data_IF_287186301460
#
_entry.id   IF_287186301460
#
_cell.length_a   1.000
_cell.length_b   1.000
_cell.length_c   1.000
_cell.angle_alpha   90.00
_cell.angle_beta   90.00
_cell.angle_gamma   90.00
#
_symmetry.space_group_name_H-M   'P 1'
#
loop_
_entity.id
_entity.type
_entity.pdbx_description
1 polymer ?
#
# COMPACT_ATOMS: atom_id res chain seq x y z
N UNK A 1 -13.50 -3.18 -25.71
CA UNK A 1 -12.57 -4.89 -25.24
C UNK A 1 -11.54 -4.01 -24.37
N UNK A 2 -10.81 -4.66 -23.43
CA UNK A 2 -9.69 -3.73 -22.73
C UNK A 2 -8.86 -4.84 -23.27
N UNK A 3 -7.21 -3.81 -23.93
CA UNK A 3 -6.44 -4.51 -24.38
C UNK A 3 -5.32 -5.46 -23.82
N UNK A 4 -5.40 -5.34 -22.48
CA UNK A 4 -4.97 -5.69 -21.43
C UNK A 4 -5.08 -7.19 -21.18
N UNK A 5 -6.26 -8.02 -21.56
CA UNK A 5 -6.89 -8.91 -21.37
C UNK A 5 -6.19 -9.93 -22.68
N UNK A 6 -5.42 -9.09 -23.89
CA UNK A 6 -4.52 -9.72 -24.28
C UNK A 6 -3.17 -10.15 -24.52
N UNK A 7 -2.64 -9.05 -23.27
CA UNK A 7 -1.71 -9.12 -23.20
C UNK A 7 -1.34 -9.68 -21.86
N UNK A 8 -1.95 -9.73 -21.21
CA UNK A 8 -2.32 -10.50 -19.72
C UNK A 8 -1.85 -12.11 -20.31
N UNK A 9 -2.73 -12.56 -20.96
CA UNK A 9 -1.69 -14.25 -20.69
C UNK A 9 -0.51 -14.54 -21.42
N UNK A 10 0.11 -13.17 -21.92
CA UNK A 10 1.64 -13.43 -22.27
C UNK A 10 2.57 -13.13 -21.45
N UNK A 11 2.11 -12.09 -20.62
CA UNK A 11 2.76 -11.60 -19.23
C UNK A 11 2.93 -12.80 -18.31
N UNK A 12 1.55 -12.98 -18.45
CA UNK A 12 1.40 -14.36 -17.11
C UNK A 12 2.43 -15.28 -17.45
N UNK A 13 3.08 -15.88 -18.93
CA UNK A 13 3.79 -16.92 -19.34
C UNK A 13 5.39 -16.81 -18.41
N UNK A 14 5.64 -15.29 -18.47
CA UNK A 14 6.70 -14.86 -17.71
C UNK A 14 6.76 -14.91 -16.06
N UNK A 15 7.81 -15.80 -15.44
CA UNK A 15 8.17 -15.52 -13.93
C UNK A 15 7.45 -14.16 -13.25
N UNK A 16 7.08 -14.45 -12.67
CA UNK A 16 6.03 -12.99 -11.62
C UNK A 16 6.94 -11.93 -11.76
N UNK A 17 7.71 -12.27 -10.86
CA UNK A 17 8.60 -10.73 -10.86
C UNK A 17 9.33 -10.38 -12.05
N UNK A 18 10.01 -11.51 -12.88
CA UNK A 18 10.28 -10.73 -14.23
C UNK A 18 9.42 -10.12 -15.08
N UNK A 19 8.18 -10.42 -15.00
CA UNK A 19 7.48 -10.08 -15.98
C UNK A 19 6.75 -8.09 -14.81
N UNK A 20 7.21 -8.09 -13.74
CA UNK A 20 6.84 -7.42 -12.69
C UNK A 20 7.73 -6.39 -12.83
N UNK A 21 9.11 -6.76 -12.43
CA UNK A 21 10.52 -5.81 -13.19
C UNK A 21 10.45 -4.92 -14.45
N UNK A 22 9.65 -5.65 -15.62
CA UNK A 22 9.78 -5.60 -16.86
C UNK A 22 8.66 -4.48 -17.21
N UNK A 23 7.37 -4.97 -16.62
CA UNK A 23 6.46 -3.79 -16.90
C UNK A 23 6.68 -2.92 -16.50
N UNK A 24 7.18 -2.33 -14.82
CA UNK A 24 7.70 -0.98 -14.42
C UNK A 24 8.90 -0.04 -15.16
N UNK A 25 9.99 -1.23 -15.68
CA UNK A 25 10.96 -0.77 -16.25
C UNK A 25 10.52 0.06 -17.89
N UNK A 26 9.01 -0.49 -18.62
CA UNK A 26 8.40 0.55 -19.53
C UNK A 26 7.69 1.44 -19.03
N UNK A 27 7.50 1.03 -18.06
CA UNK A 27 6.11 2.47 -17.48
C UNK A 27 7.31 3.64 -17.05
N UNK A 28 8.22 3.38 -16.57
CA UNK A 28 9.48 4.34 -15.84
C UNK A 28 9.87 5.19 -17.61
N UNK A 29 10.22 4.56 -18.27
CA UNK A 29 10.69 4.65 -19.98
C UNK A 29 9.65 5.60 -20.64
N UNK A 30 8.45 4.70 -20.53
CA UNK A 30 7.14 5.54 -21.41
C UNK A 30 6.42 5.55 -20.52
N UNK A 31 5.76 6.53 -19.57
CA UNK A 31 4.10 6.63 -19.32
C UNK A 31 3.27 6.63 -19.76
N UNK A 32 3.16 6.94 -21.48
CA UNK A 32 2.33 6.54 -22.06
C UNK A 32 1.36 5.75 -22.16
N UNK A 33 2.20 4.69 -22.10
CA UNK A 33 1.71 2.83 -22.36
C UNK A 33 0.26 2.83 -20.91
N UNK A 34 0.58 3.79 -20.10
CA UNK A 34 -0.29 3.45 -18.87
C UNK A 34 -1.56 5.10 -19.46
N UNK A 35 -2.82 4.54 -19.63
CA UNK A 35 -4.17 5.07 -20.19
C UNK A 35 -4.65 6.36 -19.26
N UNK A 36 -4.11 7.00 -19.88
CA UNK A 36 -5.00 8.83 -19.26
C UNK A 36 -6.21 8.10 -18.61
N UNK A 37 -6.29 8.20 -17.09
CA UNK A 37 -7.19 7.92 -16.37
C UNK A 37 -7.73 10.20 -15.91
N UNK A 38 -9.55 9.85 -15.53
CA UNK A 38 -9.63 10.85 -15.12
C UNK A 38 -11.05 10.55 -14.04
N UNK A 39 -11.33 11.41 -13.06
CA UNK A 39 -12.50 10.82 -12.70
C UNK A 39 -12.73 11.18 -11.28
N UNK A 40 -13.90 10.75 -10.26
CA UNK A 40 -13.75 11.13 -9.18
C UNK A 40 -13.72 12.03 -8.51
N UNK A 41 -14.30 13.00 -7.50
CA UNK A 41 -14.28 14.12 -6.71
C UNK A 41 -13.31 13.99 -5.48
N UNK A 42 -12.66 15.72 -5.84
CA UNK A 42 -12.03 16.06 -4.35
C UNK A 42 -12.25 15.24 -2.95
N UNK A 43 -11.50 14.92 -2.03
CA UNK A 43 -11.70 14.72 -0.97
C UNK A 43 -10.85 15.55 0.37
N UNK A 44 -11.66 15.74 1.28
CA UNK A 44 -10.15 16.28 2.20
C UNK A 44 -10.34 15.33 3.86
N UNK A 45 -8.85 15.13 3.95
CA UNK A 45 -8.30 14.03 5.00
C UNK A 45 -6.82 14.65 5.93
N UNK A 46 -7.13 14.04 6.51
CA UNK A 46 -5.51 14.61 7.38
C UNK A 46 -4.77 15.71 6.78
N UNK A 47 -5.75 16.53 6.51
CA UNK A 47 -5.24 18.13 6.28
C UNK A 47 -4.68 17.92 4.71
N UNK A 48 -5.23 17.24 4.27
CA UNK A 48 -4.71 16.45 2.40
C UNK A 48 -5.86 17.03 1.65
N UNK A 49 -5.84 17.46 0.38
CA UNK A 49 -6.61 17.66 -0.48
C UNK A 49 -6.24 16.13 -1.45
N UNK A 50 -7.04 15.18 -1.49
CA UNK A 50 -6.89 13.35 -2.25
C UNK A 50 -7.47 13.81 -3.78
N UNK A 51 -7.37 14.33 -4.70
CA UNK A 51 -8.10 14.28 -6.11
C UNK A 51 -9.06 13.03 -6.38
N UNK A 52 -9.47 12.44 -5.70
CA UNK A 52 -10.28 11.42 -5.69
C UNK A 52 -9.69 10.06 -4.59
N UNK A 53 -10.41 9.30 -4.08
CA UNK A 53 -10.64 8.33 -3.12
C UNK A 53 -9.96 6.94 -3.88
N UNK A 54 -9.19 6.51 -4.73
CA UNK A 54 -8.82 5.54 -5.35
C UNK A 54 -7.01 5.81 -5.26
N UNK A 55 -6.13 4.90 -4.79
CA UNK A 55 -5.12 4.98 -4.55
C UNK A 55 -3.98 3.20 -5.01
N UNK A 56 -2.85 3.56 -5.88
CA UNK A 56 -1.98 2.55 -5.52
C UNK A 56 -1.34 2.29 -4.23
N UNK A 57 -1.78 0.83 -3.98
CA UNK A 57 -0.76 0.28 -2.76
C UNK A 57 0.07 0.56 -2.64
N UNK A 58 0.92 0.33 -1.64
CA UNK A 58 2.69 -0.09 -1.38
C UNK A 58 3.04 -1.72 -2.16
N UNK A 59 3.95 -1.53 -2.44
CA UNK A 59 4.43 -2.69 -2.84
C UNK A 59 4.60 -2.88 -4.72
N UNK A 60 4.06 -2.29 -5.04
CA UNK A 60 3.69 -2.47 -6.54
C UNK A 60 5.05 -1.51 -7.33
N UNK A 61 5.31 -0.64 -6.60
CA UNK A 61 6.76 0.37 -7.25
C UNK A 61 7.39 0.24 -5.82
N UNK A 62 8.12 -0.11 -5.05
CA UNK A 62 8.80 0.04 -4.11
C UNK A 62 9.88 0.86 -3.95
N UNK A 63 10.30 1.48 -5.35
CA UNK A 63 11.27 2.28 -5.41
C UNK A 63 10.94 3.41 -6.50
N UNK A 64 9.52 3.75 -6.55
CA UNK A 64 9.26 5.14 -7.32
C UNK A 64 9.62 5.48 -9.06
N UNK A 65 9.88 4.07 -9.38
CA UNK A 65 10.08 3.92 -10.84
C UNK A 65 9.51 4.48 -11.79
N UNK A 66 7.82 4.23 -11.53
CA UNK A 66 6.76 4.50 -12.07
C UNK A 66 5.98 5.83 -12.18
N UNK A 67 6.02 6.47 -10.84
CA UNK A 67 5.29 7.88 -10.62
C UNK A 67 4.37 8.20 -11.76
N UNK A 68 4.95 8.94 -12.37
CA UNK A 68 4.43 9.39 -13.56
C UNK A 68 3.80 8.67 -14.20
N UNK A 69 3.60 7.57 -14.46
CA UNK A 69 2.36 6.26 -15.64
C UNK A 69 1.73 6.07 -14.62
N UNK A 70 1.58 5.72 -13.26
CA UNK A 70 0.46 6.20 -12.04
C UNK A 70 -0.39 7.30 -12.11
N UNK A 71 0.17 8.25 -12.01
CA UNK A 71 -0.04 9.79 -11.93
C UNK A 71 -0.85 9.72 -13.15
N UNK A 72 -0.86 9.15 -14.51
CA UNK A 72 -1.15 9.43 -15.66
C UNK A 72 -2.60 8.67 -15.63
N UNK A 73 -2.46 7.67 -14.76
CA UNK A 73 -3.78 6.19 -14.65
C UNK A 73 -4.92 7.00 -14.03
N UNK A 74 -4.59 8.20 -13.63
CA UNK A 74 -5.88 9.13 -12.74
C UNK A 74 -5.73 8.53 -11.26
N UNK A 75 -4.78 8.08 -10.39
CA UNK A 75 -4.69 7.68 -9.45
C UNK A 75 -5.18 9.18 -8.42
N UNK A 76 -5.78 9.18 -7.16
CA UNK A 76 -5.82 9.81 -6.32
C UNK A 76 -4.70 9.64 -5.35
N UNK A 77 -4.18 9.42 -4.85
CA UNK A 77 -2.69 8.85 -4.48
C UNK A 77 -2.17 7.96 -5.17
N UNK A 78 -0.36 7.84 -4.77
CA UNK A 78 0.42 6.88 -5.06
C UNK A 78 1.60 6.35 -3.79
N UNK A 79 1.08 5.15 -3.44
CA UNK A 79 2.12 4.76 -2.24
C UNK A 79 2.99 3.66 -2.97
N UNK A 80 4.89 4.35 -2.76
CA UNK A 80 5.69 3.54 -3.08
C UNK A 80 5.97 3.23 -1.52
N UNK A 81 7.13 2.36 -1.98
CA UNK A 81 7.87 1.62 -0.78
C UNK A 81 7.25 -0.03 -0.72
N UNK A 82 7.53 -0.72 0.24
CA UNK A 82 8.34 -0.55 1.57
C UNK A 82 9.58 -0.34 1.43
N UNK A 83 9.78 0.67 1.59
CA UNK A 83 11.60 1.11 1.90
C UNK A 83 11.88 1.12 2.77
N UNK A 84 13.46 0.72 3.03
CA UNK A 84 14.22 0.71 4.26
C UNK A 84 15.54 1.70 4.33
N UNK A 85 15.71 2.08 5.42
CA UNK A 85 16.96 2.92 5.57
C UNK A 85 18.11 2.55 4.56
N UNK A 86 18.53 1.18 4.67
CA UNK A 86 19.25 0.48 3.79
C UNK A 86 18.93 -0.12 2.78
N UNK A 87 19.50 -0.47 1.36
CA UNK A 87 18.91 -1.44 0.34
C UNK A 87 19.08 -2.94 1.20
N UNK A 88 18.16 -3.90 0.79
CA UNK A 88 17.93 -5.16 1.20
C UNK A 88 17.54 -5.88 -0.20
N UNK A 89 18.13 -7.16 -0.29
CA UNK A 89 17.87 -8.05 -1.55
C UNK A 89 16.29 -8.69 -1.26
N UNK A 90 16.24 -8.35 -0.31
CA UNK A 90 14.33 -9.09 0.42
C UNK A 90 14.95 -10.75 0.44
N UNK A 91 14.01 -11.66 0.33
CA UNK A 91 14.03 -13.08 0.19
C UNK A 91 14.51 -13.80 -0.59
N UNK A 92 15.33 -15.22 -0.58
CA UNK A 92 15.67 -15.75 -1.76
C UNK A 92 14.27 -16.26 -2.86
N UNK A 93 14.14 -16.45 -3.95
CA UNK A 93 13.54 -16.71 -4.91
C UNK A 93 13.30 -18.00 -5.02
N UNK A 94 12.50 -18.87 -5.69
CA UNK A 94 11.14 -17.79 -6.08
C UNK A 94 10.39 -17.49 -4.98
N UNK A 95 9.73 -16.38 -5.30
CA UNK A 95 9.06 -15.29 -4.00
C UNK A 95 7.53 -14.55 -3.96
N UNK A 96 7.46 -15.02 -5.29
CA UNK A 96 6.22 -14.28 -5.95
C UNK A 96 5.35 -15.26 -6.94
N UNK A 97 4.05 -15.85 -6.50
CA UNK A 97 3.40 -17.02 -7.21
C UNK A 97 2.09 -16.78 -7.63
N UNK A 98 1.77 -16.33 -8.87
CA UNK A 98 0.45 -15.99 -9.11
C UNK A 98 -0.68 -17.39 -9.10
N UNK A 99 -1.68 -17.26 -8.79
CA UNK A 99 -3.05 -18.23 -8.45
C UNK A 99 -4.21 -17.73 -9.55
N UNK A 100 -3.47 -17.94 -10.88
CA UNK A 100 -4.51 -16.94 -11.92
C UNK A 100 -6.49 -17.69 -11.78
N UNK A 101 -6.39 -18.81 -11.51
CA UNK A 101 -7.71 -19.34 -11.00
C UNK A 101 -8.43 -18.65 -10.41
N UNK A 102 -7.49 -18.16 -9.18
CA UNK A 102 -8.52 -17.43 -7.65
C UNK A 102 -7.84 -15.79 -7.89
N UNK A 103 -8.01 -15.65 -9.19
CA UNK A 103 -7.21 -14.46 -8.94
C UNK A 103 -6.31 -13.56 -7.89
N UNK A 104 -5.35 -14.42 -7.29
CA UNK A 104 -4.59 -13.99 -6.11
C UNK A 104 -3.58 -14.39 -6.25
N UNK A 105 -2.33 -13.58 -5.74
CA UNK A 105 -0.96 -13.64 -5.29
C UNK A 105 -0.68 -14.46 -4.02
N UNK A 106 0.52 -15.04 -3.95
CA UNK A 106 1.25 -15.40 -2.82
C UNK A 106 2.51 -14.55 -2.52
N UNK A 107 2.79 -13.98 -2.17
CA UNK A 107 4.37 -13.21 -2.30
C UNK A 107 5.51 -13.65 -0.74
N UNK A 108 6.47 -13.66 -0.85
CA UNK A 108 7.41 -13.35 0.49
C UNK A 108 8.71 -12.45 0.31
N UNK A 109 8.45 -11.04 -0.28
CA UNK A 109 8.86 -10.41 -1.33
C UNK A 109 10.37 -10.03 -0.07
N UNK A 110 10.22 -10.10 1.46
CA UNK A 110 10.77 -9.48 2.50
C UNK A 110 11.69 -8.01 1.83
N UNK A 111 10.74 -7.03 1.78
CA UNK A 111 11.01 -5.62 1.44
C UNK A 111 12.26 -5.67 0.52
N UNK A 112 12.17 -5.72 -0.70
CA UNK A 112 13.23 -5.86 -1.52
C UNK A 112 13.24 -4.72 -1.87
N UNK A 113 14.28 -3.57 -2.06
CA UNK A 113 14.64 -2.32 -2.30
C UNK A 113 15.64 -1.70 -2.29
N UNK A 114 15.99 -0.77 -2.69
CA UNK A 114 17.23 0.04 -2.97
C UNK A 114 17.74 1.06 -2.34
N UNK A 115 17.35 1.21 -1.13
CA UNK A 115 17.18 1.95 0.30
C UNK A 115 16.68 3.20 0.00
N UNK A 116 16.18 3.99 1.36
CA UNK A 116 15.72 5.54 1.25
C UNK A 116 16.14 6.60 0.74
N UNK A 117 17.56 6.44 0.37
CA UNK A 117 18.38 7.12 -0.39
C UNK A 117 18.07 7.07 -1.84
N UNK A 118 18.07 6.12 -2.23
CA UNK A 118 17.86 5.91 -3.78
C UNK A 118 16.51 6.36 -4.03
N UNK A 119 15.71 6.18 -3.46
CA UNK A 119 14.48 6.42 -3.36
C UNK A 119 13.88 7.86 -3.35
N UNK A 120 14.58 8.78 -2.55
CA UNK A 120 14.26 10.16 -2.59
C UNK A 120 14.97 10.81 -3.34
N UNK A 121 16.20 10.22 -4.15
CA UNK A 121 17.49 10.88 -5.21
C UNK A 121 16.29 10.70 -5.89
N UNK A 122 15.88 9.87 -6.42
CA UNK A 122 14.69 9.86 -7.67
C UNK A 122 13.83 10.43 -7.55
N UNK A 123 12.51 10.78 -6.15
CA UNK A 123 11.97 11.45 -6.16
C UNK A 123 11.98 13.06 -6.73
N UNK A 124 13.45 13.38 -6.31
CA UNK A 124 13.94 14.87 -6.36
C UNK A 124 14.07 15.21 -7.74
N UNK A 125 14.38 14.25 -8.85
CA UNK A 125 14.26 14.06 -9.87
C UNK A 125 12.83 13.63 -10.67
N UNK A 126 11.95 13.49 -10.26
CA UNK A 126 10.91 13.00 -10.64
C UNK A 126 9.75 14.27 -10.83
N UNK A 127 8.99 14.90 -11.95
CA UNK A 127 8.39 15.37 -11.87
C UNK A 127 7.34 15.29 -10.84
N UNK A 128 6.88 16.51 -10.25
CA UNK A 128 5.74 16.44 -9.28
C UNK A 128 3.95 15.97 -9.67
N UNK A 129 3.81 14.85 -9.29
CA UNK A 129 2.33 14.19 -9.38
C UNK A 129 1.36 15.09 -9.05
N UNK A 130 0.20 14.96 -9.91
CA UNK A 130 -1.05 15.50 -9.39
C UNK A 130 -1.50 14.73 -8.41
N UNK A 131 -1.38 13.81 -8.56
CA UNK A 131 -1.57 12.47 -7.21
C UNK A 131 -0.80 13.01 -5.66
N UNK A 132 -1.52 12.53 -4.75
CA UNK A 132 -0.66 12.46 -3.82
C UNK A 132 0.16 11.28 -3.21
N UNK A 133 1.73 11.97 -3.19
CA UNK A 133 2.76 10.75 -3.11
C UNK A 133 2.72 10.60 -1.42
N UNK A 134 2.32 9.26 -1.13
CA UNK A 134 2.67 8.56 -0.12
C UNK A 134 3.95 7.69 -0.10
N UNK A 135 4.82 7.39 1.27
CA UNK A 135 6.08 6.73 1.50
C UNK A 135 5.75 5.76 2.42
N UNK A 136 5.53 4.42 1.94
CA UNK A 136 5.86 3.40 3.24
C UNK A 136 7.08 3.00 3.34
N UNK A 137 6.95 3.54 4.93
CA UNK A 137 8.55 2.74 5.43
C UNK A 137 8.44 1.14 6.28
N UNK A 138 9.50 0.91 6.31
CA UNK A 138 9.56 -0.39 6.76
C UNK A 138 11.04 -0.11 7.55
N UNK A 139 11.23 -1.26 8.53
CA UNK A 139 13.14 -1.60 9.11
C UNK A 139 13.39 -2.57 8.26
N UNK A 140 15.23 -2.72 8.38
CA UNK A 140 15.54 -3.49 7.81
C UNK A 140 15.20 -4.77 8.41
N UNK A 141 15.80 -5.87 7.42
CA UNK A 141 15.66 -7.14 8.16
C UNK A 141 16.68 -7.72 9.45
N UNK A 142 17.25 -7.23 9.02
CA UNK A 142 19.13 -6.94 10.11
C UNK A 142 19.03 -6.28 11.21
N UNK A 143 17.61 -5.13 11.47
CA UNK A 143 17.66 -4.42 12.44
C UNK A 143 17.16 -5.24 14.03
N UNK A 144 16.97 -5.69 14.85
CA UNK A 144 16.37 -5.81 15.76
C UNK A 144 15.45 -5.26 16.31
N UNK A 145 14.21 -5.90 17.05
CA UNK A 145 12.77 -5.02 16.87
C UNK A 145 13.37 -4.20 18.11
N UNK A 146 14.25 -4.16 18.85
CA UNK A 146 14.60 -3.55 20.21
C UNK A 146 14.89 -1.61 19.11
N UNK A 147 15.79 -1.78 18.30
CA UNK A 147 16.03 -0.96 17.49
C UNK A 147 15.12 -0.43 15.99
N UNK A 148 13.91 -1.05 16.01
CA UNK A 148 13.48 -1.03 14.77
C UNK A 148 12.99 0.94 14.99
N UNK A 149 12.68 1.40 15.99
CA UNK A 149 12.50 2.93 15.90
C UNK A 149 13.40 4.05 15.47
N UNK A 150 14.89 3.70 15.56
CA UNK A 150 15.96 4.24 14.24
C UNK A 150 15.56 4.02 13.31
N UNK A 151 15.35 2.74 12.67
CA UNK A 151 15.25 2.73 11.50
C UNK A 151 14.34 4.10 10.38
N UNK A 152 12.61 3.25 11.47
CA UNK A 152 11.86 4.30 11.42
C UNK A 152 11.94 6.40 10.99
N UNK A 153 12.97 6.19 12.27
CA UNK A 153 13.40 7.72 12.45
C UNK A 153 14.32 8.22 11.18
N UNK A 154 15.02 7.63 10.86
CA UNK A 154 15.69 7.64 9.52
C UNK A 154 14.80 7.63 8.15
N UNK A 155 14.42 6.81 7.89
CA UNK A 155 13.01 7.15 6.76
C UNK A 155 12.62 8.00 7.19
N UNK A 156 12.18 8.49 7.99
CA UNK A 156 10.80 9.30 8.50
C UNK A 156 12.04 11.06 7.91
N UNK A 157 12.70 11.56 8.86
CA UNK A 157 13.72 12.49 8.31
C UNK A 157 14.11 12.38 6.97
N UNK A 158 14.43 11.42 5.77
CA UNK A 158 14.80 11.04 4.78
C UNK A 158 13.23 11.51 3.52
N UNK A 159 12.76 11.10 4.27
CA UNK A 159 11.30 11.05 3.30
C UNK A 159 10.77 12.57 3.83
N UNK A 160 10.49 13.08 4.44
CA UNK A 160 9.75 14.06 4.67
C UNK A 160 9.20 15.34 4.06
N UNK A 161 10.56 15.03 3.21
CA UNK A 161 10.45 16.77 1.66
C UNK A 161 10.07 15.95 0.87
N UNK A 162 9.72 14.86 0.51
CA UNK A 162 8.98 14.21 -0.46
C UNK A 162 7.93 13.94 -0.32
N UNK A 163 7.66 13.22 0.87
CA UNK A 163 6.22 12.86 0.87
C UNK A 163 4.73 13.62 1.08
N UNK A 164 3.68 13.50 1.04
CA UNK A 164 2.73 13.97 1.10
C UNK A 164 2.13 13.23 2.42
N UNK A 165 1.96 12.24 2.57
CA UNK A 165 2.04 11.31 3.87
C UNK A 165 3.23 10.08 3.75
N UNK A 166 3.17 10.01 5.03
CA UNK A 166 3.75 8.69 5.90
C UNK A 166 3.10 7.34 5.85
N UNK A 167 3.44 6.06 5.55
CA UNK A 167 2.83 4.85 6.23
C UNK A 167 4.09 3.91 7.19
N UNK A 168 3.54 4.00 7.83
CA UNK A 168 4.71 2.40 8.46
C UNK A 168 3.76 1.41 8.56
N UNK A 169 4.88 0.86 8.10
CA UNK A 169 4.38 -0.93 8.01
C UNK A 169 4.75 -1.75 9.21
N UNK A 170 3.83 -1.90 9.52
CA UNK A 170 3.96 -2.40 11.45
C UNK A 170 3.61 -4.27 10.64
N UNK A 171 4.20 -5.31 9.89
CA UNK A 171 3.64 -6.36 9.55
C UNK A 171 4.14 -7.58 10.96
N UNK A 172 4.33 -7.29 11.85
CA UNK A 172 4.24 -7.71 12.88
C UNK A 172 3.62 -7.61 14.57
N UNK A 173 2.49 -7.70 14.59
CA UNK A 173 2.20 -7.18 16.17
C UNK A 173 2.68 -7.56 17.64
N UNK A 174 4.10 -6.91 17.81
CA UNK A 174 4.15 -7.62 19.04
C UNK A 174 3.63 -6.37 19.97
N UNK A 175 2.36 -6.58 20.43
CA UNK A 175 2.30 -5.49 21.07
C UNK A 175 2.05 -4.50 22.44
N UNK A 176 3.29 -5.31 22.86
CA UNK A 176 4.49 -4.73 23.98
C UNK A 176 5.28 -3.47 23.66
N UNK A 177 5.81 -3.77 22.08
CA UNK A 177 6.74 -2.37 21.81
C UNK A 177 5.97 -2.06 20.91
N UNK A 178 4.92 -2.16 20.48
CA UNK A 178 4.30 -1.51 19.60
C UNK A 178 4.22 0.41 20.23
N UNK A 179 3.36 0.30 21.16
CA UNK A 179 2.78 1.68 22.58
C UNK A 179 4.37 2.49 22.21
N UNK A 180 5.86 2.08 22.29
CA UNK A 180 6.78 2.86 22.46
C UNK A 180 7.19 3.41 21.28
N UNK A 181 7.20 2.30 20.01
CA UNK A 181 7.27 2.34 18.54
C UNK A 181 6.52 3.64 18.40
N UNK A 182 4.93 3.66 18.10
CA UNK A 182 4.72 4.43 17.54
C UNK A 182 4.68 5.91 18.32
N UNK A 183 4.89 5.96 19.92
CA UNK A 183 5.33 6.97 20.54
C UNK A 183 6.66 7.45 20.04
N UNK A 184 7.31 6.78 19.78
CA UNK A 184 8.60 7.31 19.05
C UNK A 184 8.26 8.21 17.46
N UNK A 185 7.73 7.25 17.23
CA UNK A 185 7.28 7.72 15.69
C UNK A 185 6.76 9.25 15.77
N UNK A 186 5.68 9.17 16.62
CA UNK A 186 4.92 10.16 16.94
C UNK A 186 5.92 11.86 16.98
N UNK A 187 7.00 11.27 18.40
CA UNK A 187 7.67 12.64 18.98
C UNK A 187 8.43 13.10 17.54
N UNK A 188 9.18 12.17 16.85
CA UNK A 188 9.61 12.28 15.52
C UNK A 188 8.93 13.12 14.48
N UNK A 189 8.14 12.82 14.20
CA UNK A 189 6.84 13.58 13.55
C UNK A 189 6.53 14.97 13.82
N UNK A 190 6.56 15.22 14.97
CA UNK A 190 6.63 16.67 15.98
C UNK A 190 7.62 17.10 15.37
N UNK A 191 8.56 16.68 16.25
CA UNK A 191 10.21 17.08 15.86
C UNK A 191 10.06 18.29 14.23
N UNK A 192 10.02 17.38 13.23
CA UNK A 192 10.17 17.10 12.05
C UNK A 192 9.13 18.53 11.80
N UNK A 193 7.86 18.41 12.01
CA UNK A 193 6.93 18.86 11.91
C UNK A 193 7.31 20.86 12.15
N UNK A 194 7.78 20.97 13.86
CA UNK A 194 8.25 22.22 14.44
C UNK A 194 9.81 22.73 13.09
N UNK A 195 10.63 21.60 13.15
CA UNK A 195 11.49 22.08 12.64
C UNK A 195 11.54 22.91 10.89
N UNK A 196 10.71 22.59 10.24
CA UNK A 196 9.97 22.79 9.05
C UNK A 196 9.04 23.35 8.84
N UNK A 197 8.36 23.32 9.37
CA UNK A 197 7.28 24.44 9.67
C UNK A 197 6.14 23.99 8.61
N UNK A 198 6.15 22.16 8.15
CA UNK A 198 5.33 20.99 7.51
C UNK A 198 4.75 20.25 8.47
N UNK A 199 3.26 19.97 8.50
CA UNK A 199 3.23 18.58 8.67
C UNK A 199 3.01 17.68 8.06
N UNK A 200 3.55 16.35 8.13
CA UNK A 200 3.25 15.52 7.51
C UNK A 200 2.53 14.12 7.44
N UNK A 201 1.31 13.90 7.67
CA UNK A 201 0.81 12.72 8.39
C UNK A 201 1.21 11.39 8.34
N UNK A 202 1.01 10.78 10.01
CA UNK A 202 1.46 9.55 9.25
C UNK A 202 0.69 8.42 9.49
N UNK A 203 0.42 7.53 8.89
CA UNK A 203 -0.76 6.60 9.22
C UNK A 203 0.13 5.14 9.36
N UNK A 204 -0.77 4.27 9.91
CA UNK A 204 -0.29 3.07 10.53
C UNK A 204 -0.70 1.82 9.23
N UNK A 205 -0.02 0.73 8.78
CA UNK A 205 -0.66 -0.17 7.75
C UNK A 205 -0.62 -1.03 8.81
N UNK A 206 -1.46 -2.22 8.89
CA UNK A 206 -2.17 -2.97 9.65
C UNK A 206 -2.61 -4.90 9.24
N UNK A 207 -1.68 -5.95 9.76
CA UNK A 207 -2.29 -7.06 9.13
C UNK A 207 -3.45 -7.38 9.26
N UNK A 208 -4.43 -8.18 8.49
CA UNK A 208 -5.51 -8.82 8.63
C UNK A 208 -6.00 -10.25 9.87
N UNK A 209 -4.69 -10.09 9.93
CA UNK A 209 -4.82 -11.76 11.04
C UNK A 209 -4.51 -11.41 12.24
N UNK A 210 -5.26 -10.36 12.96
CA UNK A 210 -5.30 -10.00 14.05
C UNK A 210 -6.92 -11.06 14.26
N UNK A 211 -7.05 -11.77 15.87
CA UNK A 211 -8.35 -11.89 16.43
C UNK A 211 -9.09 -9.76 16.73
N UNK A 212 -10.25 -10.70 17.33
CA UNK A 212 -11.18 -9.21 17.67
C UNK A 212 -10.31 -8.62 18.82
N UNK A 213 -9.71 -9.17 19.62
CA UNK A 213 -9.27 -8.50 21.03
C UNK A 213 -7.54 -8.11 20.56
N UNK A 214 -6.78 -8.50 19.84
CA UNK A 214 -5.74 -8.22 19.00
C UNK A 214 -5.82 -6.80 18.67
N UNK A 215 -7.13 -7.11 17.27
CA UNK A 215 -7.06 -5.65 17.04
C UNK A 215 -7.44 -4.65 17.47
N UNK A 216 -8.98 -4.79 18.42
CA UNK A 216 -8.99 -3.34 19.05
C UNK A 216 -7.87 -2.86 19.64
N UNK A 217 -6.98 -3.47 20.94
CA UNK A 217 -6.23 -3.08 21.52
C UNK A 217 -5.06 -2.90 20.44
N UNK A 218 -4.61 -3.55 19.08
CA UNK A 218 -4.17 -2.73 18.34
C UNK A 218 -4.17 -1.28 17.79
N UNK A 219 -5.45 -1.05 17.82
CA UNK A 219 -6.47 -0.24 17.28
C UNK A 219 -6.57 1.42 18.80
N UNK A 220 -6.21 1.00 20.18
CA UNK A 220 -6.53 1.53 20.83
C UNK A 220 -4.74 2.16 21.22
N UNK A 221 -3.83 1.11 20.74
CA UNK A 221 -2.73 2.09 21.25
C UNK A 221 -2.35 2.99 19.67
N UNK A 222 -3.09 2.99 18.48
CA UNK A 222 -2.90 3.44 17.11
C UNK A 222 -3.20 4.75 17.65
N UNK A 223 -4.54 5.42 18.39
CA UNK A 223 -5.67 6.27 19.05
C UNK A 223 -4.59 6.69 20.24
N UNK A 224 -4.45 6.20 20.64
CA UNK A 224 -3.39 6.91 22.21
C UNK A 224 -2.18 7.58 21.45
N UNK A 225 -1.36 6.70 20.55
CA UNK A 225 -0.67 7.37 19.86
C UNK A 225 -0.69 8.51 18.89
N UNK A 226 -1.99 9.09 18.90
CA UNK A 226 -2.42 10.36 18.68
C UNK A 226 -1.95 9.82 16.91
N UNK A 227 -2.16 8.75 16.13
CA UNK A 227 -1.86 8.67 14.54
C UNK A 227 -2.88 9.43 13.49
N UNK A 228 -2.70 9.54 12.25
CA UNK A 228 -3.04 10.40 11.46
C UNK A 228 -4.13 9.55 10.96
N UNK A 229 -3.55 8.03 10.71
CA UNK A 229 -4.82 7.44 10.20
C UNK A 229 -4.39 5.65 10.20
N UNK A 230 -5.03 4.71 9.68
CA UNK A 230 -5.13 3.77 9.61
C UNK A 230 -4.97 2.84 8.12
N UNK A 231 -3.95 2.21 7.78
CA UNK A 231 -4.45 1.37 6.05
C UNK A 231 -4.67 -0.07 6.69
N UNK A 232 -5.93 -0.74 6.36
CA UNK A 232 -6.73 -1.90 6.39
C UNK A 232 -6.77 -2.71 5.22
N UNK A 233 -6.06 -3.47 4.44
CA UNK A 233 -5.25 -4.58 5.61
C UNK A 233 -3.71 -4.55 4.55
N UNK A 234 -2.83 -5.65 5.29
CA UNK A 234 -1.37 -6.05 4.75
C UNK A 234 -2.29 -7.50 3.96
N UNK A 235 -1.64 -7.58 3.67
CA UNK A 235 -1.81 -9.38 2.63
C UNK A 235 -1.91 -10.40 4.27
N UNK A 236 -3.10 -11.29 3.75
CA UNK A 236 -3.24 -12.84 5.09
C UNK A 236 -2.22 -13.31 4.87
N UNK A 237 -2.08 -14.64 5.76
CA UNK A 237 -1.82 -15.65 6.10
C UNK A 237 -2.50 -16.81 5.72
N UNK A 238 -3.67 -16.78 6.08
CA UNK A 238 -4.64 -17.46 5.94
C UNK A 238 -4.53 -17.95 4.20
N UNK A 239 -4.49 -19.26 3.60
CA UNK A 239 -4.79 -19.57 2.32
C UNK A 239 -5.82 -20.54 2.38
N UNK A 240 -6.69 -20.24 3.64
CA UNK A 240 -7.56 -21.65 2.81
C UNK A 240 -8.24 -21.92 1.99
N UNK A 241 -8.82 -20.68 1.56
CA UNK A 241 -9.45 -20.10 -0.08
C UNK A 241 -8.57 -20.57 -1.22
N UNK A 242 -7.59 -20.83 -1.07
CA UNK A 242 -6.35 -21.54 -2.24
C UNK A 242 -5.80 -22.83 -1.50
N UNK A 243 -5.98 -23.60 -0.73
CA UNK A 243 -5.23 -24.55 0.00
C UNK A 243 -5.12 -25.87 -1.22
N UNK A 244 -6.56 -26.03 -2.20
CA UNK A 244 -6.23 -27.23 -2.94
C UNK A 244 -4.91 -26.64 -4.25
N UNK A 245 -5.17 -25.40 -4.60
CA UNK A 245 -3.86 -24.91 -5.51
C UNK A 245 -2.28 -25.09 -5.25
N UNK A 246 -1.44 -25.49 -6.23
CA UNK A 246 -0.16 -25.86 -6.30
C UNK A 246 0.61 -25.31 -5.21
N UNK A 247 0.65 -24.11 -5.13
CA UNK A 247 1.21 -23.02 -4.21
C UNK A 247 0.11 -22.68 -3.15
N UNK A 248 -0.66 -23.45 -2.87
CA UNK A 248 -1.74 -23.03 -1.88
C UNK A 248 -0.74 -23.62 -0.43
N UNK A 249 -0.03 -23.77 -0.34
CA UNK A 249 1.28 -24.57 0.69
C UNK A 249 2.52 -23.35 0.71
N UNK A 250 2.57 -22.37 -0.25
CA UNK A 250 3.71 -21.70 -0.09
C UNK A 250 3.58 -20.72 0.99
N UNK A 251 4.94 -20.53 1.55
CA UNK A 251 5.01 -19.57 2.72
C UNK A 251 4.82 -18.15 2.46
N UNK A 252 4.40 -17.18 2.62
CA UNK A 252 4.39 -15.39 2.52
C UNK A 252 2.73 -15.39 2.37
N UNK A 253 2.15 -14.06 2.26
CA UNK A 253 1.20 -13.67 2.22
C UNK A 253 0.14 -13.29 1.28
N UNK A 254 -0.88 -13.69 1.41
CA UNK A 254 -2.31 -13.70 0.52
C UNK A 254 -2.97 -12.95 -0.12
N UNK A 255 -3.13 -12.12 -1.10
CA UNK A 255 -3.63 -10.72 -1.86
C UNK A 255 -4.43 -11.30 -3.00
N UNK A 256 -5.21 -10.80 -3.41
CA UNK A 256 -6.14 -10.61 -4.91
C UNK A 256 -8.16 -11.18 -4.47
N UNK A 257 -8.47 -11.53 -4.87
CA UNK A 257 -10.00 -11.73 -4.46
C UNK A 257 -10.31 -12.54 -3.42
N UNK A 258 -9.43 -13.67 -2.76
CA UNK A 258 -9.61 -14.53 -1.50
C UNK A 258 -9.76 -13.33 -0.29
N UNK A 259 -8.86 -12.13 -0.31
CA UNK A 259 -8.74 -11.29 0.81
C UNK A 259 -10.12 -10.32 0.96
N UNK A 260 -11.03 -10.44 -0.24
CA UNK A 260 -12.20 -9.47 -0.68
C UNK A 260 -12.81 -8.98 0.81
N UNK A 261 -13.42 -10.43 1.19
CA UNK A 261 -14.62 -10.21 2.36
C UNK A 261 -13.88 -9.96 3.63
N UNK A 262 -12.64 -10.80 4.36
CA UNK A 262 -12.06 -10.39 5.14
C UNK A 262 -11.62 -8.91 5.26
N UNK A 263 -11.00 -8.13 4.01
CA UNK A 263 -10.50 -7.00 4.21
C UNK A 263 -11.52 -5.94 4.53
N UNK A 264 -12.60 -6.08 3.94
CA UNK A 264 -13.43 -4.98 4.30
C UNK A 264 -14.64 -5.57 5.35
N UNK A 265 -14.24 -6.62 5.68
CA UNK A 265 -14.97 -6.99 7.67
C UNK A 265 -13.75 -6.31 8.58
N UNK A 266 -12.86 -6.14 8.16
CA UNK A 266 -12.17 -5.18 9.30
C UNK A 266 -11.85 -3.84 8.92
N UNK A 267 -12.29 -3.03 8.17
CA UNK A 267 -12.63 -1.82 7.57
C UNK A 267 -13.75 -1.51 8.29
N UNK A 268 -14.89 -1.98 8.20
CA UNK A 268 -16.34 -1.94 9.04
C UNK A 268 -15.92 -2.40 10.70
N UNK A 269 -15.30 -2.96 11.33
CA UNK A 269 -15.19 -2.92 12.68
C UNK A 269 -14.12 -1.70 12.92
N UNK A 270 -12.91 -1.83 12.37
CA UNK A 270 -12.36 -0.53 12.48
C UNK A 270 -12.99 0.87 12.57
N UNK A 271 -13.95 1.14 11.27
CA UNK A 271 -15.22 2.29 11.70
C UNK A 271 -15.78 2.34 12.23
N UNK A 272 -16.33 1.62 13.30
CA UNK A 272 -17.05 0.82 14.17
C UNK A 272 -16.46 1.45 15.52
N UNK A 273 -14.71 1.23 15.55
CA UNK A 273 -14.42 1.33 16.94
C UNK A 273 -14.11 2.80 16.95
N UNK A 274 -13.44 3.52 15.79
CA UNK A 274 -12.84 4.48 15.59
C UNK A 274 -13.30 5.74 14.36
N UNK A 275 -14.56 5.92 15.13
CA UNK A 275 -15.32 6.82 14.03
C UNK A 275 -14.53 7.96 13.29
N UNK A 276 -13.61 8.31 13.82
CA UNK A 276 -12.98 9.64 13.16
C UNK A 276 -11.77 9.60 12.75
N UNK A 277 -11.07 8.57 12.91
CA UNK A 277 -9.90 7.64 12.41
C UNK A 277 -10.23 7.99 11.02
N UNK A 278 -8.67 8.73 10.24
CA UNK A 278 -8.77 8.47 8.82
C UNK A 278 -8.44 6.68 8.42
N UNK A 279 -9.22 6.11 7.84
CA UNK A 279 -8.92 4.87 6.90
C UNK A 279 -9.12 4.63 5.82
N UNK A 280 -7.44 4.54 5.21
CA UNK A 280 -7.61 3.63 3.97
C UNK A 280 -7.94 2.39 4.16
N UNK A 281 -8.63 1.67 3.26
CA UNK A 281 -8.96 0.29 2.92
C UNK A 281 -7.43 0.09 1.87
N UNK A 282 -7.50 -1.46 2.02
CA UNK A 282 -6.33 -1.87 0.68
C UNK A 282 -7.27 -3.83 0.97
N UNK A 283 -6.67 -4.22 -0.19
CA UNK A 283 -7.19 -5.81 -0.09
C UNK A 283 -8.26 -5.92 -0.66
N UNK A 284 -8.17 -7.25 -1.70
CA UNK A 284 -8.93 -8.02 -2.59
C UNK A 284 -10.09 -6.49 -3.81
N UNK A 285 -9.52 -5.90 -3.70
CA UNK A 285 -10.22 -4.79 -5.20
C UNK A 285 -9.87 -5.26 -6.25
N UNK A 286 -10.87 -6.11 -7.09
CA UNK A 286 -10.92 -6.78 -8.16
C UNK A 286 -11.68 -5.65 -9.13
N UNK A 287 -12.91 -4.94 -9.04
CA UNK A 287 -13.84 -4.75 -9.44
C UNK A 287 -14.13 -3.00 -8.50
N UNK A 288 -14.98 -2.28 -9.53
CA UNK A 288 -15.21 -1.35 -8.83
C UNK A 288 -16.34 -1.39 -7.14
N UNK A 289 -17.13 -2.10 -7.80
CA UNK A 289 -17.94 -2.73 -6.68
C UNK A 289 -17.22 -2.74 -5.22
N UNK A 290 -15.93 -3.98 -5.48
CA UNK A 290 -15.62 -4.07 -4.06
C UNK A 290 -15.03 -2.91 -3.51
N UNK A 291 -14.47 -1.77 -4.22
CA UNK A 291 -14.13 -0.22 -4.08
C UNK A 291 -15.18 -0.35 -3.35
N UNK A 292 -16.45 0.17 -3.56
CA UNK A 292 -17.55 0.53 -3.18
C UNK A 292 -17.84 0.13 -1.98
N UNK A 293 -18.19 -1.40 -1.94
CA UNK A 293 -17.88 -2.14 -0.64
C UNK A 293 -16.85 -1.61 0.59
N UNK A 294 -15.83 -1.67 0.32
CA UNK A 294 -14.97 -0.63 1.36
C UNK A 294 -15.54 0.49 2.01
N UNK A 295 -15.94 1.11 0.60
CA UNK A 295 -16.41 2.99 1.48
C UNK A 295 -17.60 2.61 1.76
N UNK A 296 -18.66 1.55 1.69
CA UNK A 296 -19.90 1.60 2.48
C UNK A 296 -19.28 1.14 3.77
N UNK A 297 -18.36 0.06 3.34
CA UNK A 297 -17.88 -0.41 5.02
C UNK A 297 -17.66 0.50 6.03
N UNK A 298 -17.14 1.77 5.36
CA UNK A 298 -16.56 3.24 6.34
C UNK A 298 -15.09 3.69 5.81
N UNK A 299 -14.22 3.29 5.24
CA UNK A 299 -13.24 3.49 4.10
C UNK A 299 -13.58 4.63 3.89
N UNK A 300 -12.56 5.78 4.56
CA UNK A 300 -12.49 7.49 3.24
C UNK A 300 -11.50 7.03 2.12
N UNK A 301 -10.70 6.59 2.08
CA UNK A 301 -9.72 5.80 0.71
C UNK A 301 -9.71 4.27 0.30
N UNK A 302 -9.17 4.24 -0.75
CA UNK A 302 -9.12 2.65 -1.16
C UNK A 302 -8.03 2.59 -2.03
N UNK A 303 -7.32 1.58 -1.83
CA UNK A 303 -5.93 1.14 -2.31
C UNK A 303 -6.27 0.05 -3.02
N UNK A 304 -5.27 -0.05 -4.38
CA UNK A 304 -5.57 -0.92 -5.25
C UNK A 304 -4.20 -1.72 -5.97
N UNK A 305 -4.04 -3.32 -5.59
CA UNK A 305 -2.39 -3.65 -5.97
C UNK A 305 -3.07 -4.93 -7.23
N UNK A 306 -3.58 -6.47 -6.44
CA UNK A 306 -3.84 -7.53 -7.36
C UNK A 306 -4.65 -7.41 -8.32
N UNK A 307 -5.37 -6.12 -8.03
CA UNK A 307 -6.97 -6.28 -8.93
C UNK A 307 -6.28 -5.38 -10.27
N UNK A 308 -5.17 -4.25 -10.31
CA UNK A 308 -4.37 -3.83 -11.39
C UNK A 308 -3.51 -5.05 -12.00
N UNK A 309 -3.30 -6.07 -11.18
CA UNK A 309 -2.57 -6.47 -11.83
C UNK A 309 -3.08 -7.68 -12.81
N UNK A 310 -4.29 -8.28 -12.65
CA UNK A 310 -5.03 -8.87 -13.04
C UNK A 310 -5.80 -8.36 -14.24
N UNK A 311 -6.47 -7.34 -13.74
CA UNK A 311 -7.48 -6.34 -14.72
C UNK A 311 -7.05 -5.36 -15.35
N UNK A 312 -5.76 -4.85 -15.26
CA UNK A 312 -4.65 -3.82 -15.60
C UNK A 312 -5.34 -2.75 -15.31
N UNK A 313 -4.87 -1.49 -16.56
CA UNK A 313 -5.38 -0.03 -16.17
C UNK A 313 -7.55 0.39 -16.07
N UNK A 314 -7.89 -1.14 -17.00
CA UNK A 314 -9.54 -0.55 -17.36
C UNK A 314 -9.73 -0.79 -15.68
N UNK A 315 -9.36 -1.36 -14.65
CA UNK A 315 -9.96 -1.27 -13.03
C UNK A 315 -9.66 0.09 -12.80
N UNK A 316 -8.54 0.73 -12.90
CA UNK A 316 -8.34 2.47 -12.27
C UNK A 316 -9.56 3.29 -13.24
N UNK A 317 -9.97 3.29 -14.49
CA UNK A 317 -11.01 3.57 -15.25
C UNK A 317 -12.45 3.73 -14.76
N UNK A 318 -12.64 1.77 -14.56
CA UNK A 318 -13.85 1.53 -14.13
C UNK A 318 -14.11 2.02 -12.80
N UNK A 319 -13.51 2.34 -11.87
CA UNK A 319 -13.22 2.65 -10.27
C UNK A 319 -13.40 4.18 -10.44
N UNK A 320 -12.59 5.43 -11.30
CA UNK A 320 -13.17 6.30 -11.62
C UNK A 320 -14.67 6.77 -12.18
N UNK A 321 -15.04 5.82 -13.17
CA UNK A 321 -16.32 5.96 -13.17
C UNK A 321 -17.40 6.04 -12.35
N UNK A 322 -17.17 5.20 -11.47
CA UNK A 322 -17.85 4.60 -10.52
C UNK A 322 -17.99 6.02 -9.76
N UNK A 323 -16.65 6.60 -9.00
CA UNK A 323 -17.01 7.14 -8.24
C UNK A 323 -17.31 8.90 -8.85
N UNK A 324 -17.76 9.05 -9.67
CA UNK A 324 -18.34 10.07 -10.33
C UNK A 324 -19.55 9.68 -10.44
N UNK A 325 -20.13 8.72 -10.59
CA UNK A 325 -21.76 8.29 -10.53
C UNK A 325 -22.39 8.04 -8.87
N UNK A 326 -21.89 8.62 -8.06
CA UNK A 326 -21.57 8.15 -6.40
C UNK A 326 -21.24 9.17 -5.67
#
# INVERSE_FOLDING_TARGET
MNPYDYLRPLLFRLDPERAHDRTLALLARMPVFMPRGTGGKPVELMGLTFPNRLGLAAGLDKNGVAVSAFDRAGFGFIEVGTVTPRPQPGNPRPRLFRLPEHEAIINRMGFNNLGIDALTARLATTPKPRALLGINLGKNKDTPNEAALDDYRIGLQKAWAHADYLAINISSPNTAGLRDLLAGIKAEQQRLADETARRVPVVVKIAPDLDDAALYATLDTIAEANMDGIIATNTTLDKSAVASHSYGGEQGGLSGAPLTAASTAIVKKIRAHLPQMALIAAGGVMRAADMQAKLDAGADLVQIYSGLIYRGPQLVRDCLRHLDQA
#
